data_IF_137216642557
#
_entry.id   IF_137216642557
#
_cell.length_a   1.000
_cell.length_b   1.000
_cell.length_c   1.000
_cell.angle_alpha   90.00
_cell.angle_beta   90.00
_cell.angle_gamma   90.00
#
_symmetry.space_group_name_H-M   'P 1'
#
loop_
_entity.id
_entity.type
_entity.pdbx_description
1 polymer ?
#
# COMPACT_ATOMS: atom_id res chain seq x y z
N UNK A 1 5.43 -10.08 -5.78
CA UNK A 1 4.56 -8.94 -5.35
C UNK A 1 5.47 -9.00 -4.03
N UNK A 2 6.23 -7.17 -3.88
CA UNK A 2 6.87 -6.95 -3.06
C UNK A 2 6.65 -5.13 -2.72
N UNK A 3 7.08 -5.15 -1.36
CA UNK A 3 6.60 -3.46 -1.28
C UNK A 3 8.36 -3.60 0.44
N UNK A 4 8.68 -2.38 -0.06
CA UNK A 4 9.74 -2.33 0.96
C UNK A 4 9.50 -0.44 1.16
N UNK A 5 9.26 -0.59 2.97
CA UNK A 5 8.86 1.06 3.06
C UNK A 5 10.41 1.06 3.80
N UNK A 6 10.62 2.24 4.05
CA UNK A 6 11.93 2.61 4.81
C UNK A 6 10.92 4.75 5.87
N UNK A 7 11.60 4.09 6.92
CA UNK A 7 11.05 5.69 7.71
C UNK A 7 12.00 6.12 8.47
N UNK A 8 11.93 7.19 8.26
CA UNK A 8 12.86 8.40 9.22
C UNK A 8 12.13 8.39 10.50
N UNK A 9 13.35 8.47 11.47
CA UNK A 9 12.75 8.47 12.40
C UNK A 9 13.82 9.43 13.81
N UNK A 10 12.63 10.84 14.04
CA UNK A 10 13.47 12.16 14.36
C UNK A 10 13.08 12.00 15.52
N UNK A 11 14.06 12.79 16.96
CA UNK A 11 13.54 13.38 17.63
C UNK A 11 14.31 14.69 17.86
N UNK A 12 13.14 15.65 18.27
CA UNK A 12 13.27 17.39 18.16
C UNK A 12 13.09 17.55 19.01
N UNK A 13 14.70 17.69 19.69
CA UNK A 13 15.18 17.73 21.24
C UNK A 13 14.63 19.48 21.88
N UNK A 14 14.79 20.40 21.05
CA UNK A 14 14.15 21.59 21.57
C UNK A 14 12.59 21.50 21.52
N UNK A 15 11.96 21.05 20.70
CA UNK A 15 10.49 20.68 20.72
C UNK A 15 10.05 19.63 21.76
N UNK A 16 10.60 18.64 22.09
CA UNK A 16 10.50 17.30 22.95
C UNK A 16 9.60 16.25 21.82
N UNK A 17 9.02 16.65 20.50
CA UNK A 17 8.71 16.36 19.64
C UNK A 17 9.50 14.82 18.96
N UNK A 18 8.53 14.12 18.77
CA UNK A 18 9.00 12.56 17.83
C UNK A 18 8.45 13.13 16.56
N UNK A 19 9.08 12.57 15.29
CA UNK A 19 8.44 13.43 14.25
C UNK A 19 9.04 11.40 13.29
N UNK A 20 8.60 10.91 13.25
CA UNK A 20 8.25 9.62 11.94
C UNK A 20 8.06 10.26 10.25
N UNK A 21 8.54 9.99 9.37
CA UNK A 21 8.15 10.02 7.62
C UNK A 21 8.26 8.73 7.23
N UNK A 22 7.87 8.36 6.21
CA UNK A 22 8.30 7.39 4.91
C UNK A 22 9.23 8.24 4.43
N UNK A 23 10.06 7.86 4.42
CA UNK A 23 11.50 8.61 3.28
C UNK A 23 11.55 7.31 1.99
N UNK A 24 11.15 5.88 1.73
CA UNK A 24 11.21 5.66 0.55
C UNK A 24 10.26 4.34 0.58
N UNK A 25 9.32 4.51 -0.23
CA UNK A 25 8.19 3.32 -1.06
C UNK A 25 8.21 3.38 -2.51
N UNK A 26 8.65 1.62 -2.05
CA UNK A 26 9.59 1.16 -3.55
C UNK A 26 8.58 -0.33 -3.45
N UNK A 27 8.22 -0.41 -4.88
CA UNK A 27 7.30 -1.33 -5.37
C UNK A 27 8.01 -2.60 -5.98
N UNK A 28 7.62 -3.77 -6.35
CA UNK A 28 8.10 -4.50 -7.21
C UNK A 28 7.44 -4.46 -8.44
N UNK A 29 8.11 -5.41 -9.66
CA UNK A 29 7.26 -4.75 -10.86
C UNK A 29 5.91 -5.07 -10.67
N UNK A 30 5.37 -6.40 -10.40
CA UNK A 30 4.20 -7.08 -9.87
C UNK A 30 3.37 -6.59 -9.65
N UNK A 31 3.46 -5.48 -8.26
CA UNK A 31 3.00 -4.11 -7.67
C UNK A 31 2.62 -3.64 -8.48
N UNK A 32 3.79 -2.70 -8.97
CA UNK A 32 3.33 -1.88 -9.65
C UNK A 32 2.60 -1.86 -11.20
N UNK A 33 2.21 -2.96 -11.48
CA UNK A 33 1.20 -3.38 -12.46
C UNK A 33 0.07 -3.30 -11.64
N UNK A 34 -0.12 -3.63 -10.33
CA UNK A 34 -1.48 -4.08 -9.97
C UNK A 34 -2.37 -2.34 -9.85
N UNK A 35 -1.08 -1.57 -9.03
CA UNK A 35 -1.12 0.46 -8.86
C UNK A 35 -1.13 0.78 -10.37
N UNK A 36 -0.97 0.33 -11.64
CA UNK A 36 -0.98 1.26 -12.57
C UNK A 36 -2.29 2.24 -12.53
N UNK A 37 -1.96 3.61 -12.43
CA UNK A 37 -3.14 4.59 -13.05
C UNK A 37 -4.37 4.52 -11.46
N UNK A 38 -3.82 3.65 -10.44
CA UNK A 38 -4.51 3.73 -9.03
C UNK A 38 -3.78 4.22 -8.05
N UNK A 39 -4.09 5.38 -7.30
CA UNK A 39 -3.51 5.69 -6.20
C UNK A 39 -4.52 6.08 -5.18
N UNK A 40 -4.24 4.76 -3.93
CA UNK A 40 -4.88 4.02 -3.56
C UNK A 40 -5.02 4.96 -2.18
N UNK A 41 -5.92 5.43 -1.32
CA UNK A 41 -6.24 6.18 0.00
C UNK A 41 -5.81 5.03 1.18
N UNK A 42 -4.88 5.72 1.89
CA UNK A 42 -4.72 4.33 2.96
C UNK A 42 -5.24 5.28 4.17
N UNK A 43 -5.64 4.54 5.28
CA UNK A 43 -6.27 4.99 6.36
C UNK A 43 -5.70 4.84 7.42
N UNK A 44 -4.71 5.97 7.85
CA UNK A 44 -3.44 6.42 8.97
C UNK A 44 -5.15 6.33 10.53
N UNK A 45 -5.06 6.06 10.95
CA UNK A 45 -5.84 6.41 12.50
C UNK A 45 -7.37 7.13 11.77
N UNK A 46 -7.40 7.78 11.83
CA UNK A 46 -8.75 8.57 11.03
C UNK A 46 -8.69 9.54 10.28
N UNK A 47 -7.28 9.58 9.83
CA UNK A 47 -6.54 10.11 8.65
C UNK A 47 -6.99 9.28 7.49
N UNK A 48 -7.16 10.12 6.32
CA UNK A 48 -7.16 9.33 4.72
C UNK A 48 -6.05 9.71 4.02
N UNK A 49 -5.05 8.96 3.66
CA UNK A 49 -4.09 9.61 2.72
C UNK A 49 -3.80 9.21 1.83
N UNK A 50 -2.90 9.83 0.36
CA UNK A 50 -2.97 9.05 -0.82
C UNK A 50 -1.68 8.52 -0.45
N UNK A 51 -1.40 7.19 -1.21
CA UNK A 51 -0.55 6.34 -1.31
C UNK A 51 0.52 7.06 -1.75
N UNK A 52 0.31 8.22 -3.26
CA UNK A 52 1.35 9.28 -3.25
C UNK A 52 1.85 10.43 -2.42
N UNK A 53 1.01 10.54 -1.53
CA UNK A 53 1.11 11.68 -0.48
C UNK A 53 1.58 11.16 0.66
N UNK A 54 1.56 10.20 0.91
CA UNK A 54 2.65 9.55 2.01
C UNK A 54 3.56 10.16 2.54
N UNK A 55 4.30 10.38 1.71
CA UNK A 55 5.85 10.59 1.72
C UNK A 55 6.46 11.63 2.12
N UNK A 56 4.82 12.81 1.76
CA UNK A 56 5.16 14.03 1.80
C UNK A 56 4.61 14.87 3.31
N UNK A 57 3.97 13.15 4.17
CA UNK A 57 3.65 13.69 5.36
C UNK A 57 4.17 13.40 6.44
N UNK A 58 4.81 14.23 7.58
CA UNK A 58 5.18 13.79 8.48
C UNK A 58 4.37 13.56 9.77
N UNK A 59 4.21 12.35 10.64
CA UNK A 59 3.93 12.38 11.57
C UNK A 59 4.26 12.73 12.99
N UNK A 60 3.98 14.29 13.40
CA UNK A 60 4.39 14.24 14.86
C UNK A 60 3.70 13.62 16.23
N UNK A 61 4.99 12.91 17.03
CA UNK A 61 3.97 12.50 17.83
C UNK A 61 4.91 12.91 19.37
N UNK A 62 4.22 12.45 20.78
CA UNK A 62 4.31 13.37 21.65
C UNK A 62 5.71 12.06 22.74
N UNK A 63 5.31 10.76 21.84
CA UNK A 63 6.13 9.95 22.59
C UNK A 63 7.04 8.96 21.59
N UNK A 64 7.93 7.98 22.24
CA UNK A 64 8.76 7.19 21.58
C UNK A 64 8.13 5.91 21.63
N UNK A 65 6.92 5.84 22.31
CA UNK A 65 6.19 4.64 21.64
C UNK A 65 5.26 4.87 20.97
N UNK A 66 4.38 6.22 20.80
CA UNK A 66 3.43 6.37 19.54
C UNK A 66 4.18 6.51 18.23
N UNK A 67 5.36 7.11 18.46
CA UNK A 67 6.48 6.54 17.02
C UNK A 67 6.52 5.47 16.47
N UNK A 68 6.18 4.08 17.19
CA UNK A 68 6.98 2.76 16.99
C UNK A 68 5.44 2.46 16.37
N UNK A 69 4.47 2.84 17.67
CA UNK A 69 3.04 2.75 17.18
C UNK A 69 2.21 2.85 15.37
N UNK A 70 2.54 4.47 15.23
CA UNK A 70 2.44 4.93 14.77
C UNK A 70 3.16 4.28 13.12
N UNK A 71 4.51 3.55 12.92
CA UNK A 71 4.90 3.05 12.34
C UNK A 71 4.31 1.79 11.90
N UNK A 72 3.68 0.86 12.99
CA UNK A 72 3.32 -0.44 12.89
C UNK A 72 2.06 -0.09 12.04
N UNK A 73 0.83 1.19 12.40
CA UNK A 73 -0.24 1.39 11.65
C UNK A 73 0.17 1.98 10.11
N UNK A 74 0.84 2.93 10.18
CA UNK A 74 1.21 2.76 8.76
C UNK A 74 1.86 1.55 7.94
N UNK A 75 2.06 0.61 8.12
CA UNK A 75 2.56 -0.42 7.96
C UNK A 75 1.30 -2.13 7.31
N UNK A 76 0.63 -1.60 8.66
CA UNK A 76 -0.92 -2.46 8.35
C UNK A 76 -1.73 -1.61 7.58
N UNK A 77 -1.72 -0.35 7.53
CA UNK A 77 -2.58 0.46 7.09
C UNK A 77 -2.17 0.16 5.16
N UNK A 78 -1.26 0.27 4.85
CA UNK A 78 -0.44 -0.06 3.67
C UNK A 78 -0.77 -1.41 2.83
N UNK A 79 -0.21 -2.93 3.93
CA UNK A 79 -0.80 -4.06 3.63
C UNK A 79 -2.42 -4.06 2.94
N UNK A 80 -3.11 -3.34 3.99
CA UNK A 80 -4.74 -3.70 3.40
C UNK A 80 -5.16 -3.21 2.40
N UNK A 81 -4.78 -1.63 2.23
CA UNK A 81 -5.16 -1.38 1.05
C UNK A 81 -4.39 -1.92 0.06
N UNK A 82 -2.98 -2.33 -0.29
CA UNK A 82 -2.86 -3.68 -1.05
C UNK A 82 -3.30 -4.48 -1.32
N UNK A 83 -3.49 -4.96 -0.46
CA UNK A 83 -4.33 -6.44 -0.40
C UNK A 83 -5.89 -6.41 -1.39
N UNK A 84 -6.51 -5.49 -1.52
CA UNK A 84 -7.01 -5.24 -1.84
C UNK A 84 -7.49 -5.04 -3.10
N UNK A 85 -6.60 -4.46 -3.66
CA UNK A 85 -6.50 -4.56 -4.84
C UNK A 85 -5.46 -5.14 -5.79
N UNK A 86 -5.04 -6.51 -4.93
CA UNK A 86 -3.94 -7.58 -5.18
C UNK A 86 -5.41 -8.35 -5.75
N UNK A 87 -6.15 -9.05 -4.82
CA UNK A 87 -7.52 -9.40 -5.03
C UNK A 87 -8.28 -8.99 -6.16
N UNK A 88 -8.40 -7.88 -6.56
CA UNK A 88 -9.46 -7.16 -7.21
C UNK A 88 -8.50 -7.78 -8.49
N UNK A 89 -7.31 -7.21 -8.86
CA UNK A 89 -6.47 -7.20 -9.78
C UNK A 89 -6.74 -9.17 -10.25
N UNK A 90 -6.03 -9.83 -9.31
CA UNK A 90 -6.10 -11.39 -9.52
C UNK A 90 -7.53 -11.78 -10.26
N UNK A 91 -8.51 -11.13 -9.78
CA UNK A 91 -10.24 -11.75 -10.30
C UNK A 91 -10.11 -11.27 -11.67
N UNK A 92 -9.84 -9.93 -11.97
CA UNK A 92 -9.67 -9.25 -13.41
C UNK A 92 -8.34 -10.08 -14.32
N UNK A 93 -7.83 -11.14 -13.82
CA UNK A 93 -7.05 -11.39 -14.52
C UNK A 93 -7.41 -12.76 -15.06
N UNK A 94 -7.81 -13.90 -13.43
CA UNK A 94 -8.51 -14.44 -13.92
C UNK A 94 -9.50 -14.98 -14.67
N UNK A 95 -11.08 -13.37 -14.74
CA UNK A 95 -11.64 -13.46 -16.01
C UNK A 95 -11.47 -13.03 -17.41
N UNK A 96 -10.15 -12.45 -17.73
CA UNK A 96 -9.18 -12.47 -19.11
C UNK A 96 -8.51 -13.91 -19.31
N UNK A 97 -8.96 -14.91 -18.60
CA UNK A 97 -8.69 -16.31 -19.33
C UNK A 97 -9.59 -16.80 -20.62
N UNK A 98 -8.72 -17.18 -21.40
CA UNK A 98 -10.06 -17.56 -22.58
C UNK A 98 -10.65 -18.77 -22.25
N UNK A 99 -11.55 -18.38 -22.33
CA UNK A 99 -12.70 -19.88 -22.87
C UNK A 99 -13.08 -20.60 -24.06
N UNK A 100 -11.99 -21.65 -24.70
CA UNK A 100 -11.85 -21.90 -25.52
C UNK A 100 -13.07 -23.32 -25.84
N UNK A 101 -14.06 -23.21 -26.37
CA UNK A 101 -15.17 -24.32 -26.58
C UNK A 101 -14.86 -24.75 -28.24
N UNK A 102 -14.17 -26.21 -27.98
CA UNK A 102 -14.55 -26.80 -29.24
C UNK A 102 -15.90 -27.47 -29.19
N UNK A 103 -16.51 -27.39 -30.52
CA UNK A 103 -17.98 -27.69 -31.06
C UNK A 103 -17.10 -29.18 -32.00
N UNK A 104 -17.88 -30.04 -31.33
CA UNK A 104 -17.56 -31.05 -32.42
C UNK A 104 -18.63 -31.01 -33.59
N UNK A 105 -19.47 -30.69 -34.54
CA UNK A 105 -20.24 -31.02 -36.01
C UNK A 105 -20.43 -32.15 -36.43
N UNK A 106 -19.73 -33.54 -36.27
CA UNK A 106 -20.10 -34.51 -36.36
C UNK A 106 -21.02 -35.33 -35.53
N UNK A 107 -21.47 -35.06 -34.04
CA UNK A 107 -22.52 -35.38 -33.36
C UNK A 107 -24.06 -34.62 -33.38
N UNK A 108 -23.81 -34.38 -34.26
CA UNK A 108 -25.52 -33.31 -35.11
C UNK A 108 -26.40 -33.78 -35.95
#
# INVERSE_FOLDING_TARGET
MKMRVVFDKEYDIPSGIYRVRVRELEFDEELRKVLHGVDPAIRIKSHEVKLSELKERPFELQTREEAEKTIGEIRGALVEALSALIARFREAQSFNGSVSYEIDFNEL
#
